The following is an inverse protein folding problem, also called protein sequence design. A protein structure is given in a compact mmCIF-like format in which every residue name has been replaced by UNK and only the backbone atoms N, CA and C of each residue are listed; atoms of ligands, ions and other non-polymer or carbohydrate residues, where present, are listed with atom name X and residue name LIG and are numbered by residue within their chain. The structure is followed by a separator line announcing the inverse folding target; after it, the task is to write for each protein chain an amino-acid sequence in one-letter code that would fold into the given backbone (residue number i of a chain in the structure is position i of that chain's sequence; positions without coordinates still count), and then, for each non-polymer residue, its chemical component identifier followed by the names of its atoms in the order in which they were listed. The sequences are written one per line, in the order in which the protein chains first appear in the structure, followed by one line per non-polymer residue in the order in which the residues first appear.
data_IF_615746207489
#
_entry.id   IF_615746207489
#
_cell.length_a   1.000
_cell.length_b   1.000
_cell.length_c   1.000
_cell.angle_alpha   90.00
_cell.angle_beta   90.00
_cell.angle_gamma   90.00
#
_symmetry.space_group_name_H-M   'P 1'
#
loop_
_entity.id
_entity.type
_entity.pdbx_description
1 polymer ?
#
# COMPACT_ATOMS: atom_id res chain seq x y z
N UNK A 1 -12.38 -3.18 -37.58
CA UNK A 1 -12.58 -3.44 -36.23
C UNK A 1 -11.81 -5.18 -35.53
N UNK A 2 -11.14 -5.66 -36.29
CA UNK A 2 -10.86 -7.09 -35.69
C UNK A 2 -9.27 -6.33 -34.48
N UNK A 3 -8.69 -5.41 -35.01
CA UNK A 3 -7.17 -5.42 -34.20
C UNK A 3 -8.11 -4.32 -33.04
N UNK A 4 -8.71 -3.49 -32.89
CA UNK A 4 -9.11 -3.35 -31.59
C UNK A 4 -9.76 -4.13 -31.13
N UNK A 5 -10.26 -5.02 -31.10
CA UNK A 5 -10.97 -6.21 -30.34
C UNK A 5 -9.45 -6.95 -29.52
N UNK A 6 -8.50 -7.22 -30.36
CA UNK A 6 -7.36 -7.78 -30.20
C UNK A 6 -6.35 -6.56 -29.41
N UNK A 7 -6.26 -5.38 -29.58
CA UNK A 7 -5.84 -4.63 -28.83
C UNK A 7 -6.28 -4.60 -27.11
N UNK A 8 -7.78 -4.50 -26.82
CA UNK A 8 -8.36 -4.38 -25.78
C UNK A 8 -8.74 -5.64 -25.15
N UNK A 9 -8.75 -6.87 -25.79
CA UNK A 9 -8.25 -8.08 -25.21
C UNK A 9 -6.86 -7.86 -24.36
N UNK A 10 -5.58 -7.49 -24.97
CA UNK A 10 -3.98 -7.66 -24.55
C UNK A 10 -4.05 -6.54 -23.01
N UNK A 11 -4.79 -5.43 -23.64
CA UNK A 11 -4.83 -4.36 -22.33
C UNK A 11 -5.72 -4.77 -21.44
N UNK A 12 -6.99 -5.94 -21.16
CA UNK A 12 -7.31 -6.27 -20.37
C UNK A 12 -6.74 -7.46 -19.22
N UNK A 13 -5.81 -8.23 -20.22
CA UNK A 13 -5.02 -9.17 -19.38
C UNK A 13 -4.17 -8.81 -18.93
N UNK A 14 -3.12 -7.78 -19.45
CA UNK A 14 -2.17 -6.91 -18.77
C UNK A 14 -2.79 -5.98 -17.51
N UNK A 15 -3.97 -5.62 -17.36
CA UNK A 15 -4.29 -4.64 -16.32
C UNK A 15 -4.84 -5.94 -14.77
N UNK A 16 -5.22 -7.40 -15.69
CA UNK A 16 -5.01 -7.98 -14.62
C UNK A 16 -4.13 -9.81 -13.81
N UNK A 17 -2.92 -9.64 -15.19
CA UNK A 17 -1.67 -10.18 -14.78
C UNK A 17 -1.21 -10.22 -13.44
N UNK A 18 -1.28 -9.48 -12.53
CA UNK A 18 -0.88 -9.40 -10.97
C UNK A 18 -1.82 -10.39 -10.75
N UNK A 19 -3.03 -9.94 -11.10
CA UNK A 19 -4.13 -11.12 -9.97
C UNK A 19 -4.12 -12.56 -10.39
N UNK A 20 -3.50 -12.67 -11.81
CA UNK A 20 -3.50 -14.23 -12.67
C UNK A 20 -2.64 -14.64 -11.88
N UNK A 21 -1.30 -13.94 -11.88
CA UNK A 21 -0.10 -14.55 -11.08
C UNK A 21 -0.24 -14.74 -9.92
N UNK A 22 -0.45 -13.76 -9.49
CA UNK A 22 -1.59 -14.12 -7.68
C UNK A 22 -1.73 -15.26 -7.31
N UNK A 23 -3.46 -15.44 -8.20
CA UNK A 23 -4.17 -16.68 -7.97
C UNK A 23 -3.53 -17.61 -8.41
N UNK A 24 -2.29 -17.86 -9.02
CA UNK A 24 -1.78 -18.98 -9.44
C UNK A 24 -0.28 -19.86 -8.02
N UNK A 25 -0.44 -18.37 -7.01
CA UNK A 25 0.55 -18.96 -6.09
C UNK A 25 -0.34 -19.72 -5.52
N UNK A 26 -1.96 -19.54 -5.39
CA UNK A 26 -2.50 -20.77 -4.86
C UNK A 26 -2.45 -20.48 -3.30
N UNK A 27 -2.32 -18.80 -2.96
CA UNK A 27 -2.35 -18.50 -1.53
C UNK A 27 -3.63 -19.49 -0.11
N UNK A 28 -4.65 -19.21 -0.96
CA UNK A 28 -6.37 -19.51 -1.05
C UNK A 28 -6.24 -20.57 -0.13
N UNK A 29 -5.22 -21.65 -0.36
CA UNK A 29 -5.00 -23.02 0.66
C UNK A 29 -4.97 -22.59 2.25
N UNK A 30 -4.16 -21.27 2.70
CA UNK A 30 -3.69 -21.24 3.74
C UNK A 30 -5.11 -21.03 4.82
N UNK A 31 -5.14 -21.86 5.54
CA UNK A 31 -6.76 -21.40 6.38
C UNK A 31 -6.65 -20.10 7.12
N UNK A 32 -5.73 -19.72 7.97
CA UNK A 32 -5.65 -18.66 8.77
C UNK A 32 -5.24 -17.52 7.91
N UNK A 33 -6.54 -16.80 7.54
CA UNK A 33 -7.33 -15.20 6.93
C UNK A 33 -6.07 -14.65 7.15
N UNK A 34 -5.35 -14.00 8.37
CA UNK A 34 -4.62 -12.69 8.70
C UNK A 34 -3.08 -13.33 7.43
N UNK A 35 -2.98 -14.76 7.90
CA UNK A 35 -1.77 -15.43 7.05
C UNK A 35 -1.62 -15.04 5.78
N UNK A 36 -2.93 -15.54 4.86
CA UNK A 36 -3.36 -15.16 3.66
C UNK A 36 -3.43 -14.13 2.94
N UNK A 37 -3.79 -13.35 4.09
CA UNK A 37 -4.01 -12.12 3.46
C UNK A 37 -2.42 -11.26 3.38
N UNK A 38 -1.52 -11.48 4.28
CA UNK A 38 -0.56 -11.23 4.54
C UNK A 38 0.36 -11.25 3.50
N UNK A 39 0.10 -12.59 3.00
CA UNK A 39 1.25 -13.57 1.51
C UNK A 39 0.54 -12.99 0.42
N UNK A 40 -0.82 -12.83 0.23
CA UNK A 40 -1.38 -11.91 -0.94
C UNK A 40 -0.69 -10.36 -1.03
N UNK A 41 -0.82 -9.71 -0.15
CA UNK A 41 0.17 -8.46 -0.11
C UNK A 41 1.11 -8.43 -0.01
N UNK A 42 1.90 -9.54 0.42
CA UNK A 42 3.70 -9.59 0.16
C UNK A 42 4.02 -9.81 -1.15
N UNK A 43 3.25 -10.68 -1.61
CA UNK A 43 3.40 -11.28 -3.43
C UNK A 43 3.32 -9.39 -4.24
N UNK A 44 2.00 -9.07 -4.08
CA UNK A 44 1.89 -7.83 -4.69
C UNK A 44 3.38 -7.01 -4.20
N UNK A 45 3.55 -7.02 -3.01
CA UNK A 45 4.66 -5.87 -3.12
C UNK A 45 6.13 -6.07 -3.66
N UNK A 46 6.15 -7.35 -3.81
CA UNK A 46 7.65 -8.35 -4.31
C UNK A 46 7.38 -7.61 -5.89
N UNK A 47 6.37 -8.36 -6.21
CA UNK A 47 5.94 -7.66 -8.35
C UNK A 47 5.81 -7.11 -8.39
N UNK A 48 5.23 -5.86 -7.77
CA UNK A 48 5.73 -4.80 -7.97
C UNK A 48 6.49 -3.73 -7.43
N UNK A 49 8.15 -4.87 -7.05
CA UNK A 49 8.74 -4.25 -6.95
C UNK A 49 9.12 -2.76 -5.43
N UNK A 50 8.08 -2.82 -4.23
CA UNK A 50 7.65 -1.48 -3.61
C UNK A 50 8.47 -1.95 -2.60
N UNK A 51 8.64 -3.10 -2.47
CA UNK A 51 9.51 -3.63 -1.00
C UNK A 51 11.02 -3.10 -0.73
N UNK A 52 11.48 -2.60 -2.33
CA UNK A 52 12.91 -1.94 -2.57
C UNK A 52 12.64 -0.66 -2.28
N UNK A 53 11.44 0.11 -2.32
CA UNK A 53 11.64 1.60 -1.96
C UNK A 53 11.37 1.90 -0.64
N UNK A 54 11.66 2.63 0.29
CA UNK A 54 11.95 2.98 1.72
C UNK A 54 10.84 4.44 1.41
N UNK A 55 10.43 4.62 2.93
CA UNK A 55 9.47 5.83 3.48
C UNK A 55 10.35 6.88 3.01
N UNK A 56 11.13 6.80 3.05
CA UNK A 56 12.15 8.43 2.52
C UNK A 56 12.16 8.53 1.07
N UNK A 57 12.51 7.49 0.20
CA UNK A 57 11.97 7.56 -1.68
C UNK A 57 10.82 8.22 -1.63
N UNK A 58 9.88 7.63 -0.83
CA UNK A 58 8.41 7.47 -0.79
C UNK A 58 8.49 9.00 -0.51
N UNK A 59 8.42 9.76 0.59
CA UNK A 59 7.99 11.47 1.00
C UNK A 59 9.27 11.86 -0.52
N UNK A 60 10.02 12.11 -0.51
CA UNK A 60 10.71 12.80 -1.90
C UNK A 60 9.79 12.75 -3.12
N UNK A 61 9.60 11.40 -3.61
CA UNK A 61 8.40 11.47 -4.54
C UNK A 61 7.22 12.06 -4.57
N UNK A 62 6.42 11.88 -3.49
CA UNK A 62 5.79 12.92 -3.55
C UNK A 62 5.94 14.13 -3.57
N UNK A 63 7.33 14.79 -2.76
CA UNK A 63 7.43 16.30 -2.77
C UNK A 63 8.14 16.43 -4.22
N UNK A 64 8.28 15.60 -5.09
CA UNK A 64 8.66 16.19 -6.36
C UNK A 64 7.93 16.42 -7.06
N UNK A 65 6.30 15.52 -6.76
CA UNK A 65 5.20 15.66 -7.54
C UNK A 65 4.30 16.77 -7.40
N UNK A 66 5.05 16.89 -5.90
CA UNK A 66 3.78 18.73 -5.36
C UNK A 66 2.54 17.39 -4.41
N UNK A 67 2.86 16.72 -4.15
CA UNK A 67 1.30 15.87 -3.42
C UNK A 67 1.60 16.35 -2.13
N UNK A 68 2.59 16.99 -1.62
CA UNK A 68 3.14 17.30 0.20
C UNK A 68 2.19 18.59 0.23
N UNK A 69 2.11 19.53 -1.02
CA UNK A 69 0.96 20.81 -0.75
C UNK A 69 0.14 21.10 -1.20
N UNK A 70 -0.99 19.79 -1.77
CA UNK A 70 -1.91 19.16 -1.98
C UNK A 70 -3.23 19.20 -0.73
N UNK A 71 -4.17 19.46 -0.81
CA UNK A 71 -5.22 19.09 0.29
C UNK A 71 -5.10 17.38 0.01
N UNK A 72 -5.39 16.45 0.84
CA UNK A 72 -6.24 15.26 1.40
C UNK A 72 -7.11 14.76 0.42
N UNK A 73 -8.00 15.32 0.47
CA UNK A 73 -9.33 15.31 -0.68
C UNK A 73 -9.04 15.78 -1.48
N UNK A 74 -7.98 16.12 -2.51
CA UNK A 74 -7.76 16.57 -3.65
C UNK A 74 -7.56 15.04 -4.95
N UNK A 75 -8.53 15.21 -5.84
CA UNK A 75 -8.50 14.14 -6.19
C UNK A 75 -7.29 14.19 -7.50
N UNK A 76 -6.31 13.63 -7.84
CA UNK A 76 -5.66 13.48 -8.59
C UNK A 76 -5.89 11.97 -9.84
N UNK A 77 -5.89 12.54 -11.25
CA UNK A 77 -5.80 11.70 -12.66
C UNK A 77 -5.04 10.42 -12.45
N UNK A 78 -5.40 9.66 -13.43
CA UNK A 78 -4.93 8.10 -13.58
C UNK A 78 -3.56 8.31 -14.26
N UNK A 79 -3.44 9.95 -14.92
CA UNK A 79 -1.89 10.12 -15.63
C UNK A 79 -1.39 10.99 -14.55
N UNK A 80 -1.39 11.52 -13.92
CA UNK A 80 -1.03 12.50 -12.59
C UNK A 80 -0.31 10.98 -12.04
N UNK A 81 -1.01 9.93 -11.36
CA UNK A 81 -0.74 8.86 -10.54
C UNK A 81 0.27 8.14 -11.09
N UNK A 82 0.44 7.92 -12.28
CA UNK A 82 1.36 7.24 -13.29
C UNK A 82 2.96 7.65 -13.56
N UNK A 83 2.47 9.26 -13.40
CA UNK A 83 3.41 10.40 -13.06
C UNK A 83 4.58 9.93 -11.86
N UNK A 84 3.65 10.12 -10.76
CA UNK A 84 4.52 9.97 -9.60
C UNK A 84 5.31 8.64 -9.31
N UNK A 85 4.25 7.27 -9.96
CA UNK A 85 4.93 6.07 -9.83
C UNK A 85 6.15 5.60 -10.75
N UNK A 86 6.02 6.69 -11.78
CA UNK A 86 7.06 6.58 -12.74
C UNK A 86 8.59 7.50 -12.12
N UNK A 87 8.47 8.13 -11.59
CA UNK A 87 9.09 8.95 -11.03
C UNK A 87 10.12 8.28 -9.63
N UNK A 88 9.05 7.29 -8.76
CA UNK A 88 9.69 6.45 -7.90
C UNK A 88 10.58 5.38 -8.81
N UNK A 89 9.71 4.52 -9.80
CA UNK A 89 11.24 3.68 -9.89
C UNK A 89 12.01 4.02 -11.08
N UNK A 90 12.04 5.49 -11.51
CA UNK A 90 12.89 5.66 -12.61
C UNK A 90 14.32 6.53 -11.46
N UNK A 91 13.92 7.14 -10.20
CA UNK A 91 14.76 7.56 -9.45
C UNK A 91 15.36 6.24 -8.44
N UNK A 92 14.38 4.87 -8.29
CA UNK A 92 15.16 3.86 -7.83
C UNK A 92 16.25 3.29 -8.75
N UNK A 93 15.83 2.87 -9.97
CA UNK A 93 16.65 2.29 -10.68
C UNK A 93 17.85 2.98 -10.70
N UNK A 94 18.23 4.17 -10.73
CA UNK A 94 19.17 4.82 -10.73
C UNK A 94 19.84 4.59 -9.65
N UNK A 95 19.74 4.55 -8.17
CA UNK A 95 20.25 4.12 -7.06
C UNK A 95 20.70 2.65 -7.28
N UNK A 96 20.10 1.80 -7.63
CA UNK A 96 20.35 -0.05 -7.96
C UNK A 96 21.33 -0.17 -8.30
N UNK A 97 22.34 -1.11 -7.95
CA UNK A 97 23.38 -1.35 -9.32
C UNK A 97 23.32 -1.69 -10.17
N UNK A 98 23.69 -1.83 -11.29
CA UNK A 98 23.80 -2.46 -12.83
C UNK A 98 22.72 -3.68 -12.50
N UNK A 99 23.50 -4.62 -11.84
CA UNK A 99 23.30 -6.27 -11.60
C UNK A 99 22.28 -6.10 -11.33
N UNK A 100 21.06 -4.94 -10.66
CA UNK A 100 19.94 -5.47 -9.81
C UNK A 100 19.04 -4.38 -10.26
N UNK A 101 19.22 -4.04 -11.82
CA UNK A 101 18.09 -3.22 -12.18
C UNK A 101 16.88 -3.96 -12.29
N UNK A 102 15.56 -2.89 -12.33
CA UNK A 102 14.47 -3.83 -12.34
C UNK A 102 13.78 -3.28 -13.69
N UNK A 103 12.93 -4.27 -14.40
CA UNK A 103 11.98 -3.49 -14.99
C UNK A 103 11.26 -2.14 -14.76
N UNK A 104 11.56 -1.33 -15.18
CA UNK A 104 10.65 -0.19 -14.63
C UNK A 104 9.72 -0.04 -15.30
N UNK A 105 9.22 -0.29 -16.44
CA UNK A 105 7.79 0.03 -17.17
C UNK A 105 7.07 -1.00 -17.16
N UNK A 106 7.14 -2.41 -16.27
CA UNK A 106 6.64 -3.11 -16.04
C UNK A 106 5.85 -3.19 -14.54
N UNK A 107 7.00 -2.70 -13.71
CA UNK A 107 6.35 -1.88 -12.37
C UNK A 107 5.73 -1.21 -12.29
N UNK A 108 6.21 0.15 -13.37
CA UNK A 108 4.83 1.09 -13.38
C UNK A 108 3.39 0.30 -13.63
N UNK A 109 3.64 0.10 -14.69
CA UNK A 109 2.09 -0.51 -15.01
C UNK A 109 1.64 -1.79 -14.30
N UNK A 110 2.06 -2.59 -13.48
CA UNK A 110 1.83 -3.15 -12.28
C UNK A 110 0.93 -2.79 -11.21
N UNK A 111 1.74 -1.84 -10.75
CA UNK A 111 1.20 -0.83 -9.44
C UNK A 111 0.56 0.27 -10.10
N UNK A 112 0.29 0.44 -11.18
CA UNK A 112 -0.52 1.53 -11.26
C UNK A 112 -2.25 1.09 -11.48
N UNK A 113 -1.99 -0.31 -12.31
CA UNK A 113 -3.07 -1.55 -12.09
C UNK A 113 -3.74 -1.56 -11.11
N UNK A 114 -2.40 -1.78 -10.14
CA UNK A 114 -3.16 -2.56 -8.86
C UNK A 114 -4.00 -1.41 -7.93
N UNK A 115 -3.47 -0.21 -8.03
CA UNK A 115 -3.90 1.19 -7.33
C UNK A 115 -5.37 1.32 -7.78
N UNK A 116 -5.04 1.63 -9.04
CA UNK A 116 -6.80 1.43 -9.99
C UNK A 116 -7.56 0.44 -9.53
N UNK A 117 -7.47 -0.93 -9.28
CA UNK A 117 -8.43 -1.64 -9.21
C UNK A 117 -8.18 -2.04 -7.95
N UNK A 118 -7.53 -1.17 -6.77
CA UNK A 118 -8.51 -1.02 -5.29
C UNK A 118 -8.95 0.27 -4.54
N UNK A 119 -8.84 1.11 -5.71
CA UNK A 119 -9.41 2.56 -5.59
C UNK A 119 -10.01 3.05 -6.46
N UNK A 120 -10.25 2.78 -7.36
CA UNK A 120 -10.97 3.25 -8.68
C UNK A 120 -12.10 2.31 -8.52
N UNK A 121 -12.96 1.77 -7.61
CA UNK A 121 -14.27 1.14 -8.18
C UNK A 121 -15.18 1.40 -8.74
N UNK A 122 -15.63 2.93 -9.00
CA UNK A 122 -16.44 3.58 -9.63
C UNK A 122 -16.16 3.70 -11.23
N UNK A 123 -14.78 3.49 -11.40
CA UNK A 123 -14.38 3.63 -12.47
C UNK A 123 -14.29 5.27 -13.19
N UNK A 124 -13.83 6.10 -12.29
CA UNK A 124 -14.06 7.52 -12.53
C UNK A 124 -12.67 7.78 -12.96
N UNK A 125 -11.53 7.25 -12.64
CA UNK A 125 -10.18 7.61 -13.17
C UNK A 125 -9.59 8.42 -12.52
N UNK A 126 -9.91 8.55 -11.50
CA UNK A 126 -9.27 9.43 -10.21
C UNK A 126 -8.96 8.61 -8.99
N UNK A 127 -8.27 9.39 -8.51
CA UNK A 127 -8.03 9.15 -6.50
C UNK A 127 -7.73 10.08 -5.78
N UNK A 128 -7.95 10.24 -4.49
CA UNK A 128 -7.73 11.35 -3.52
C UNK A 128 -6.14 11.07 -3.68
N UNK A 129 -5.31 12.50 -3.05
CA UNK A 129 -3.88 12.73 -2.71
C UNK A 129 -3.68 11.75 -1.46
N UNK A 130 -4.44 11.68 -0.61
CA UNK A 130 -4.47 10.70 0.75
C UNK A 130 -4.85 9.31 0.53
N UNK A 131 -5.69 8.79 -0.61
CA UNK A 131 -5.22 7.57 -0.65
C UNK A 131 -4.06 6.85 -1.50
N UNK A 132 -3.54 7.88 -2.40
CA UNK A 132 -2.22 7.66 -2.81
C UNK A 132 -0.89 7.08 -1.79
N UNK A 133 -1.07 8.40 -1.07
CA UNK A 133 0.05 8.28 -0.14
C UNK A 133 -0.18 7.10 1.39
N UNK A 134 -1.26 7.05 1.30
CA UNK A 134 -1.62 6.02 2.06
C UNK A 134 -1.37 5.00 2.00
N UNK A 135 -1.55 4.08 0.62
CA UNK A 135 -1.58 2.99 0.08
C UNK A 135 0.36 2.46 -0.12
N UNK A 136 0.44 3.88 -0.36
CA UNK A 136 2.35 3.56 -0.96
C UNK A 136 2.81 3.72 0.00
N UNK A 137 2.17 4.22 1.46
CA UNK A 137 3.17 4.47 2.44
C UNK A 137 3.47 3.41 3.47
N UNK A 138 2.10 2.59 3.39
CA UNK A 138 1.98 0.83 3.80
C UNK A 138 2.58 0.15 3.09
N UNK A 139 2.53 0.41 1.92
CA UNK A 139 3.16 -1.03 0.79
C UNK A 139 4.41 -0.66 0.57
N UNK A 140 5.10 0.28 0.84
CA UNK A 140 6.82 0.39 0.47
C UNK A 140 7.45 -0.71 1.57
N UNK A 141 8.79 -0.28 1.08
CA UNK A 141 9.60 -1.79 2.16
C UNK A 141 10.44 -0.52 2.68
N UNK A 142 11.18 -1.24 3.86
CA UNK A 142 11.94 -0.46 5.16
C UNK A 142 11.25 -0.82 6.09
N UNK A 143 11.51 0.00 7.37
CA UNK A 143 11.13 -0.12 8.83
C UNK A 143 9.66 -0.02 9.13
N UNK A 144 9.23 -1.00 9.92
CA UNK A 144 7.54 -0.56 9.96
C UNK A 144 7.53 0.69 10.69
N UNK A 145 8.11 1.05 11.66
CA UNK A 145 8.40 2.21 12.63
C UNK A 145 8.31 3.36 11.52
N UNK A 146 9.37 3.49 10.83
CA UNK A 146 9.29 4.76 10.32
C UNK A 146 8.38 4.98 9.34
N UNK A 147 7.57 4.29 8.72
CA UNK A 147 6.15 4.32 7.60
C UNK A 147 5.10 4.64 8.73
N UNK A 148 4.94 3.91 9.90
CA UNK A 148 4.12 4.37 11.05
C UNK A 148 4.14 5.68 11.50
N UNK A 149 5.26 6.35 12.17
CA UNK A 149 5.49 7.38 11.89
C UNK A 149 5.53 8.78 10.93
N UNK A 150 5.86 8.38 9.64
CA UNK A 150 5.09 8.98 8.38
C UNK A 150 3.26 9.13 8.28
N UNK A 151 2.98 7.57 8.85
CA UNK A 151 1.26 7.63 8.71
C UNK A 151 0.92 8.65 9.55
N UNK A 152 0.97 8.59 10.60
CA UNK A 152 0.77 9.34 11.89
C UNK A 152 0.82 10.91 11.69
N UNK A 153 2.20 11.38 11.30
CA UNK A 153 2.31 12.83 10.69
C UNK A 153 1.11 13.10 9.41
N UNK A 154 0.66 12.54 8.83
CA UNK A 154 -0.59 12.65 7.84
C UNK A 154 -1.63 12.84 8.45
N UNK A 155 -1.56 12.70 9.77
CA UNK A 155 -3.01 12.45 10.71
C UNK A 155 -3.22 12.96 12.03
N UNK A 156 -2.07 13.64 12.05
CA UNK A 156 -1.87 14.79 13.17
C UNK A 156 -2.25 16.33 13.40
N UNK A 157 -2.57 16.60 14.15
CA UNK A 157 -2.94 18.45 14.45
C UNK A 157 -0.86 19.25 14.54
N UNK A 158 -0.93 20.24 14.68
CA UNK A 158 0.10 21.30 15.19
C UNK A 158 0.79 20.68 16.83
N UNK A 159 -0.05 20.16 17.23
CA UNK A 159 0.09 19.85 18.82
C UNK A 159 0.72 18.23 18.84
N UNK A 160 0.53 17.38 17.65
CA UNK A 160 1.16 16.25 18.14
C UNK A 160 0.21 15.35 18.24
N UNK A 161 -1.07 15.13 18.42
CA UNK A 161 -2.62 14.83 18.63
C UNK A 161 -3.03 14.72 17.21
N UNK A 162 -3.50 13.09 17.17
CA UNK A 162 -4.18 12.32 16.29
C UNK A 162 -5.79 13.19 15.87
N UNK A 163 -5.58 13.01 14.75
CA UNK A 163 -6.80 13.84 14.07
C UNK A 163 -7.96 12.69 13.66
N UNK A 164 -8.49 12.14 14.70
CA UNK A 164 -9.93 10.95 14.80
C UNK A 164 -10.13 10.98 13.40
N UNK A 165 -10.60 11.36 12.37
CA UNK A 165 -11.79 11.77 11.35
C UNK A 165 -10.77 11.30 10.53
N UNK A 166 -9.04 11.57 10.16
CA UNK A 166 -8.00 11.94 9.32
C UNK A 166 -7.48 9.94 9.98
N UNK A 167 -7.65 9.40 10.90
CA UNK A 167 -7.12 8.51 10.85
C UNK A 167 -8.46 7.17 10.47
N UNK A 168 -9.79 7.48 10.85
CA UNK A 168 -11.12 6.54 10.53
C UNK A 168 -10.63 7.12 8.70
N UNK A 169 -10.51 8.26 7.72
CA UNK A 169 -9.95 8.03 6.89
C UNK A 169 -8.89 7.05 6.16
N UNK A 170 -8.09 7.19 6.65
CA UNK A 170 -6.91 6.08 6.53
C UNK A 170 -7.16 4.67 6.55
N UNK A 171 -7.84 3.99 7.97
CA UNK A 171 -8.53 3.02 7.79
C UNK A 171 -9.37 2.73 6.93
N UNK A 172 -10.53 3.34 5.90
CA UNK A 172 -10.89 3.48 5.06
C UNK A 172 -9.94 3.32 3.98
N UNK A 173 -8.98 3.89 3.39
CA UNK A 173 -8.12 3.70 2.64
C UNK A 173 -6.95 2.48 2.75
N UNK A 174 -6.50 1.78 3.99
CA UNK A 174 -5.70 1.07 4.05
C UNK A 174 -6.33 -0.18 3.94
N UNK A 175 -7.51 -0.41 4.44
CA UNK A 175 -8.84 -1.74 4.36
C UNK A 175 -9.08 -1.77 3.14
N UNK A 176 -8.91 -0.45 1.87
CA UNK A 176 -9.13 -1.41 0.45
C UNK A 176 -8.00 -2.29 0.33
N UNK A 177 -6.15 -2.36 0.99
CA UNK A 177 -5.20 -3.44 0.30
C UNK A 177 -6.42 -4.74 0.61
N UNK A 178 -6.52 -5.22 1.62
CA UNK A 178 -6.86 -6.46 1.71
C UNK A 178 -8.13 -6.61 1.06
N UNK A 179 -9.09 -5.67 0.65
CA UNK A 179 -10.28 -5.91 -0.12
C UNK A 179 -9.65 -6.05 -1.26
N UNK A 180 -8.45 -5.68 -2.35
CA UNK A 180 -8.40 -5.44 -3.23
C UNK A 180 -7.90 -7.09 -3.89
N UNK A 181 -6.87 -7.89 -2.36
CA UNK A 181 -6.69 -9.17 -2.92
C UNK A 181 -8.02 -10.46 -2.21
N UNK A 182 -8.67 -9.60 -2.30
CA UNK A 182 -10.46 -10.64 -1.69
C UNK A 182 -10.25 -11.01 -0.71
N UNK A 183 -9.57 -10.24 0.32
CA UNK A 183 -9.81 -10.55 1.40
C UNK A 183 -10.65 -9.65 2.88
N UNK A 184 -11.62 -9.29 1.51
CA UNK A 184 -12.53 -8.13 2.25
C UNK A 184 -13.58 -8.45 3.62
N UNK A 185 -14.03 -9.64 3.40
CA UNK A 185 -14.82 -10.39 4.21
C UNK A 185 -14.15 -10.79 6.00
N UNK A 186 -12.50 -10.59 5.49
CA UNK A 186 -12.07 -10.83 7.20
C UNK A 186 -11.74 -9.30 7.66
N UNK A 187 -10.93 -8.92 6.52
CA UNK A 187 -10.24 -7.13 7.15
C UNK A 187 -10.71 -6.07 6.26
N UNK A 188 -12.28 -5.88 5.81
CA UNK A 188 -12.57 -4.91 5.32
C UNK A 188 -13.59 -3.52 6.39
N UNK A 189 -13.23 -2.42 6.32
CA UNK A 189 -13.34 -1.76 6.50
C UNK A 189 -14.77 -1.60 7.57
N UNK A 190 -14.94 -1.55 9.14
CA UNK A 190 -16.52 -0.86 9.33
C UNK A 190 -16.25 0.33 10.09
N UNK A 191 -17.36 0.94 10.86
CA UNK A 191 -17.80 2.32 10.92
C UNK A 191 -16.93 1.76 12.71
N UNK A 192 -16.88 0.55 13.06
CA UNK A 192 -16.49 0.21 14.62
C UNK A 192 -14.88 0.24 14.55
N UNK A 193 -14.26 0.44 13.55
CA UNK A 193 -13.05 -0.30 13.11
C UNK A 193 -11.89 1.14 14.54
N UNK A 194 -12.23 2.45 14.56
CA UNK A 194 -11.39 3.22 14.75
C UNK A 194 -11.98 2.88 16.40
N UNK A 195 -13.02 2.78 16.78
CA UNK A 195 -13.21 2.26 18.37
C UNK A 195 -12.41 1.01 18.84
N UNK A 196 -11.98 0.09 17.63
CA UNK A 196 -11.66 -1.10 18.39
C UNK A 196 -10.52 -0.89 18.31
N UNK A 197 -9.79 0.11 17.47
CA UNK A 197 -8.02 0.51 17.57
C UNK A 197 -7.85 1.39 19.14
N UNK A 198 -8.61 2.51 19.19
CA UNK A 198 -8.46 3.04 20.72
C UNK A 198 -9.75 3.04 21.10
N UNK A 199 -10.45 1.94 22.08
CA UNK A 199 -11.17 2.24 22.97
C UNK A 199 -11.36 3.52 24.19
N UNK A 200 -12.06 4.17 24.00
CA UNK A 200 -12.30 5.24 24.96
C UNK A 200 -11.20 6.43 24.73
N UNK A 201 -10.47 5.92 24.16
CA UNK A 201 -9.12 7.30 24.17
C UNK A 201 -9.64 8.55 23.30
N UNK A 202 -9.36 9.53 24.28
CA UNK A 202 -9.85 10.68 23.61
C UNK A 202 -8.83 11.90 23.03
N UNK A 203 -7.20 11.49 23.33
CA UNK A 203 -5.98 11.73 23.23
C UNK A 203 -5.04 10.92 22.65
N UNK A 204 -4.77 10.72 21.85
CA UNK A 204 -3.54 9.70 20.95
C UNK A 204 -2.34 10.55 20.50
N UNK A 205 -1.08 10.45 21.13
CA UNK A 205 0.56 11.00 20.87
C UNK A 205 1.12 9.83 19.85
N UNK A 206 2.18 10.14 19.08
CA UNK A 206 2.65 9.39 18.76
C UNK A 206 3.06 8.04 19.57
N UNK A 207 3.65 8.39 20.54
CA UNK A 207 4.27 7.09 20.86
C UNK A 207 2.89 6.05 20.94
N UNK A 208 1.34 6.67 22.34
CA UNK A 208 0.40 5.89 21.83
C UNK A 208 0.10 5.05 20.79
N UNK A 209 -0.31 5.66 19.36
CA UNK A 209 -0.22 5.25 18.68
C UNK A 209 1.10 3.79 18.22
N UNK A 210 2.03 4.51 18.07
CA UNK A 210 2.88 3.40 17.84
C UNK A 210 2.71 1.95 18.35
N UNK A 211 2.81 2.32 19.74
CA UNK A 211 2.55 1.17 20.77
C UNK A 211 1.29 0.22 20.69
N UNK A 212 0.35 1.23 20.07
CA UNK A 212 -0.91 0.39 19.74
C UNK A 212 -0.73 -0.91 18.77
N UNK A 213 -0.55 0.23 17.57
CA UNK A 213 -0.10 -0.30 15.97
C UNK A 213 0.91 -1.58 16.40
N UNK A 214 1.98 -1.32 16.92
CA UNK A 214 2.74 -2.78 17.41
C UNK A 214 2.67 -3.89 18.76
N UNK A 215 1.35 -3.35 19.32
CA UNK A 215 0.85 -4.41 20.28
C UNK A 215 0.90 -6.01 19.99
N UNK A 216 0.97 -6.73 20.60
CA UNK A 216 1.01 -8.20 20.35
C UNK A 216 -0.57 -8.78 21.49
N UNK A 217 -1.41 -8.87 20.60
CA UNK A 217 -1.78 -8.70 19.03
C UNK A 217 -2.31 -7.22 18.81
N UNK A 218 -2.05 -6.86 17.77
CA UNK A 218 -2.11 -5.44 17.23
C UNK A 218 -3.87 -5.51 16.88
N UNK A 219 -4.30 -4.15 16.11
CA UNK A 219 -6.05 -3.78 16.46
C UNK A 219 -6.20 -5.18 15.31
N UNK A 220 -7.04 -5.47 15.31
CA UNK A 220 -7.37 -6.62 14.58
C UNK A 220 -7.63 -6.30 12.47
N UNK A 221 -8.27 -5.40 12.73
CA UNK A 221 -8.55 -4.91 11.35
C UNK A 221 -6.99 -4.57 10.74
N UNK A 222 -6.04 -4.47 11.13
CA UNK A 222 -4.32 -4.24 11.09
C UNK A 222 -3.62 -5.56 11.53
N UNK A 223 -3.92 -6.33 11.53
CA UNK A 223 -3.36 -7.58 11.80
C UNK A 223 -2.63 -8.21 11.02
N UNK A 224 -3.28 -7.99 9.41
CA UNK A 224 -2.22 -8.86 8.29
C UNK A 224 -1.22 -7.82 8.37
N UNK A 225 -0.62 -6.44 8.51
CA UNK A 225 0.28 -5.45 8.44
C UNK A 225 1.26 -5.43 9.03
N UNK A 226 1.67 -6.05 10.22
CA UNK A 226 2.95 -6.39 11.26
C UNK A 226 3.32 -7.95 10.56
N UNK A 227 2.61 -8.51 10.66
CA UNK A 227 2.35 -10.22 9.96
C UNK A 227 3.17 -9.82 8.54
N UNK A 228 2.60 -9.38 7.41
CA UNK A 228 3.39 -8.82 6.20
C UNK A 228 4.73 -8.44 6.43
N UNK A 229 5.18 -7.59 7.20
CA UNK A 229 6.46 -6.89 7.88
C UNK A 229 7.61 -8.41 7.94
N UNK A 230 6.64 -9.32 9.06
CA UNK A 230 7.82 -10.10 9.58
C UNK A 230 7.55 -11.54 8.53
N UNK A 231 7.08 -11.60 7.41
CA UNK A 231 7.50 -12.39 6.33
C UNK A 231 8.37 -12.32 5.70
N UNK A 232 8.73 -10.27 4.90
CA UNK A 232 9.53 -10.19 4.49
C UNK A 232 11.18 -10.00 5.37
N UNK A 233 10.86 -10.33 7.10
CA UNK A 233 12.00 -10.46 7.56
C UNK A 233 12.13 -11.89 7.69
N UNK A 234 11.73 -13.27 7.43
CA UNK A 234 11.77 -13.91 7.46
C UNK A 234 12.71 -14.68 5.74
N UNK A 235 11.76 -13.93 4.92
CA UNK A 235 12.65 -14.32 3.62
C UNK A 235 13.88 -13.71 3.45
N UNK A 236 14.38 -12.54 3.44
CA UNK A 236 15.55 -11.96 3.75
C UNK A 236 16.52 -12.69 4.59
N UNK A 237 16.27 -13.56 5.50
CA UNK A 237 16.83 -13.85 6.88
C UNK A 237 17.93 -15.44 5.98
N UNK A 238 16.48 -16.25 4.65
CA UNK A 238 16.63 -17.07 4.31
C UNK A 238 17.81 -16.61 3.05
N UNK A 239 17.98 -15.97 2.74
CA UNK A 239 18.95 -15.38 1.65
C UNK A 239 20.27 -14.90 1.77
N UNK A 240 20.26 -14.60 3.40
CA UNK A 240 21.70 -14.22 4.18
C UNK A 240 22.11 -15.58 4.49
N UNK A 241 21.71 -16.76 4.57
CA UNK A 241 22.30 -17.84 4.83
C UNK A 241 23.35 -18.31 4.10
N UNK A 242 25.22 -18.41 4.26
CA UNK A 242 25.70 -19.18 3.47
C UNK A 242 25.70 -20.13 2.55
#
# INVERSE_FOLDING_TARGET
MIEESGNKRKTMAEKRQLFIEMRAQNFDVIRLSTYRTACKLRFVQKRCNLHLVDIWNMIEAFRDNGLNTLDHTTEISVSRLETVISSIYYQLNKRLPSTHQISVEQSISLLLNFMIAAYDSEGRGKLTVFSVKAMLATMCGGKMLDKLRYVFSQMSDSNGLMIFSKFDQFLKEVLKLPTAVFEGPSFGYTEHSVRTCFPQQKKIMLNMFLDTMMADPPPQCLVWLPLMHRLAHVENGLTCLP
#
